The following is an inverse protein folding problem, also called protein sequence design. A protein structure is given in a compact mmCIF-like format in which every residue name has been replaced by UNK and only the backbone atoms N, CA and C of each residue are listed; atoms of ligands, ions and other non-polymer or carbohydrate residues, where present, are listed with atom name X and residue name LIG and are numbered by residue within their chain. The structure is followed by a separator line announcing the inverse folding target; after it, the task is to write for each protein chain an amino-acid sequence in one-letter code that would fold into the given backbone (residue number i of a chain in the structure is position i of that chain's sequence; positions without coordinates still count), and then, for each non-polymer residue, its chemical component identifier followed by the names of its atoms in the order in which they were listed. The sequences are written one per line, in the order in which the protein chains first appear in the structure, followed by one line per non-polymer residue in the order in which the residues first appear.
data_IF_981292391727
#
_entry.id   IF_981292391727
#
_cell.length_a   1.000
_cell.length_b   1.000
_cell.length_c   1.000
_cell.angle_alpha   90.00
_cell.angle_beta   90.00
_cell.angle_gamma   90.00
#
_symmetry.space_group_name_H-M   'P 1'
#
loop_
_entity.id
_entity.type
_entity.pdbx_description
1 polymer ?
#
# COMPACT_ATOMS: atom_id res chain seq x y z
N UNK A 1 0.87 -67.50 -10.28
CA UNK A 1 -0.72 -66.22 -10.39
C UNK A 1 0.11 -65.05 -10.12
N UNK A 2 0.88 -63.85 -10.27
CA UNK A 2 1.10 -62.91 -9.50
C UNK A 2 -0.16 -61.48 -10.17
N UNK A 3 -1.02 -61.36 -9.45
CA UNK A 3 -1.61 -59.95 -9.91
C UNK A 3 -0.88 -58.77 -10.90
N UNK A 4 -1.40 -58.42 -11.52
CA UNK A 4 -0.54 -57.30 -11.80
C UNK A 4 -1.01 -55.90 -10.59
N UNK A 5 0.21 -55.06 -10.39
CA UNK A 5 -0.26 -53.97 -9.62
C UNK A 5 -0.74 -52.61 -10.14
N UNK A 6 -1.78 -52.52 -9.71
CA UNK A 6 -2.81 -51.13 -10.55
C UNK A 6 -1.71 -49.65 -10.59
N UNK A 7 -2.39 -49.32 -11.37
CA UNK A 7 -1.71 -47.87 -11.92
C UNK A 7 -1.30 -46.78 -10.46
N UNK A 8 -0.32 -46.41 -9.90
CA UNK A 8 0.28 -45.53 -8.89
C UNK A 8 -0.99 -44.05 -9.24
N UNK A 9 -1.61 -43.79 -8.41
CA UNK A 9 -2.09 -42.32 -8.64
C UNK A 9 -1.34 -41.38 -8.52
N UNK A 10 -1.61 -40.16 -9.56
CA UNK A 10 -0.45 -39.53 -10.00
C UNK A 10 -1.35 -38.44 -8.51
N UNK A 11 -0.20 -37.62 -7.84
CA UNK A 11 -1.09 -36.59 -7.06
C UNK A 11 -1.28 -35.25 -7.60
N UNK A 12 -2.85 -34.96 -7.43
CA UNK A 12 -3.30 -34.11 -7.96
C UNK A 12 -3.34 -33.11 -7.00
N UNK A 13 -1.90 -32.18 -7.86
CA UNK A 13 -1.62 -30.86 -7.21
C UNK A 13 -3.02 -29.71 -7.29
N UNK A 14 -3.10 -29.36 -6.23
CA UNK A 14 -4.49 -28.27 -6.11
C UNK A 14 -4.49 -27.51 -7.47
N UNK A 15 -5.83 -27.01 -7.93
CA UNK A 15 -5.72 -26.28 -8.88
C UNK A 15 -4.97 -24.65 -8.92
N UNK A 16 -4.13 -25.14 -9.41
CA UNK A 16 -3.25 -23.99 -9.38
C UNK A 16 -3.80 -22.69 -10.05
N UNK A 17 -3.76 -20.75 -9.82
CA UNK A 17 -3.48 -19.80 -10.70
C UNK A 17 -3.15 -20.39 -11.92
N UNK A 18 -3.74 -19.95 -13.04
CA UNK A 18 -2.77 -19.80 -14.26
C UNK A 18 -1.73 -18.91 -14.71
N UNK A 19 -1.07 -18.63 -15.11
CA UNK A 19 0.16 -17.82 -15.73
C UNK A 19 0.31 -17.10 -17.01
N UNK A 20 -0.88 -16.27 -16.73
CA UNK A 20 -1.42 -15.70 -17.95
C UNK A 20 -0.98 -14.01 -18.38
N UNK A 21 -0.42 -13.43 -16.89
CA UNK A 21 0.12 -12.27 -17.00
C UNK A 21 1.49 -11.93 -17.51
N UNK A 22 1.64 -11.16 -18.43
CA UNK A 22 3.25 -10.69 -18.73
C UNK A 22 3.81 -9.57 -18.10
N UNK A 23 4.86 -9.01 -18.76
CA UNK A 23 5.52 -7.63 -17.82
C UNK A 23 4.60 -6.60 -17.79
N UNK A 24 4.04 -6.18 -19.28
CA UNK A 24 3.30 -4.87 -19.18
C UNK A 24 2.00 -5.22 -18.10
N UNK A 25 1.39 -6.40 -17.80
CA UNK A 25 0.32 -6.36 -17.01
C UNK A 25 1.03 -6.28 -15.80
N UNK A 26 1.56 -6.80 -15.23
CA UNK A 26 2.60 -6.86 -13.83
C UNK A 26 2.98 -5.03 -13.67
N UNK A 27 2.96 -4.68 -15.26
CA UNK A 27 3.62 -3.78 -14.31
C UNK A 27 2.60 -2.30 -14.58
N UNK A 28 1.35 -2.41 -15.14
CA UNK A 28 -0.44 -1.72 -15.13
C UNK A 28 -0.79 -1.84 -13.56
N UNK A 29 -0.24 -3.47 -13.35
CA UNK A 29 -1.07 -3.57 -11.88
C UNK A 29 -0.31 -3.12 -10.60
N UNK A 30 0.80 -3.04 -11.09
CA UNK A 30 1.71 -2.41 -10.08
C UNK A 30 1.57 -0.61 -9.86
N UNK A 31 1.21 -0.28 -11.19
CA UNK A 31 0.97 1.09 -10.87
C UNK A 31 -0.25 1.48 -10.71
N UNK A 32 -1.59 0.72 -10.88
CA UNK A 32 -2.53 0.84 -9.97
C UNK A 32 -2.65 0.50 -8.97
N UNK A 33 -1.83 0.09 -8.14
CA UNK A 33 -1.52 -0.05 -6.61
C UNK A 33 -0.78 0.77 -5.60
N UNK A 34 0.19 1.30 -6.55
CA UNK A 34 0.78 2.64 -6.26
C UNK A 34 0.14 3.74 -6.13
N UNK A 35 0.15 4.28 -7.99
CA UNK A 35 -0.98 5.44 -8.13
C UNK A 35 -2.72 5.21 -8.10
N UNK A 36 -3.03 4.86 -6.86
CA UNK A 36 -4.70 5.23 -6.26
C UNK A 36 -4.23 6.50 -5.84
N UNK A 37 -5.25 6.85 -4.07
CA UNK A 37 -5.37 7.95 -3.57
C UNK A 37 -4.06 8.55 -3.09
N UNK A 38 -3.23 7.70 -3.10
CA UNK A 38 -2.07 7.88 -2.23
C UNK A 38 -1.30 9.55 -2.62
N UNK A 39 -1.04 9.53 -3.96
CA UNK A 39 -0.82 10.54 -4.14
C UNK A 39 -1.49 11.73 -4.50
N UNK A 40 -2.98 11.51 -4.34
CA UNK A 40 -3.85 12.26 -4.06
C UNK A 40 -3.99 13.04 -2.66
N UNK A 41 -3.40 12.57 -1.60
CA UNK A 41 -3.48 12.81 -0.06
C UNK A 41 -2.49 13.10 0.47
N UNK A 42 -1.40 12.61 0.02
CA UNK A 42 -0.31 12.56 1.07
C UNK A 42 0.66 13.75 1.37
N UNK A 43 0.98 14.27 0.51
CA UNK A 43 1.12 15.64 0.10
C UNK A 43 1.28 16.67 1.07
N UNK A 44 -0.35 16.80 1.58
CA UNK A 44 -0.68 17.88 2.69
C UNK A 44 -0.29 17.35 4.03
N UNK A 45 0.01 16.41 4.45
CA UNK A 45 -0.08 16.23 6.11
C UNK A 45 1.58 15.85 6.14
N UNK A 46 2.50 15.80 4.37
CA UNK A 46 4.26 15.68 4.78
C UNK A 46 4.46 17.26 4.30
N UNK A 47 3.88 17.87 3.52
CA UNK A 47 3.97 19.37 3.70
C UNK A 47 4.20 19.85 5.00
N UNK A 48 2.56 20.12 5.70
CA UNK A 48 2.46 20.23 6.87
C UNK A 48 3.92 19.56 8.23
N UNK A 49 4.20 18.24 8.01
CA UNK A 49 5.61 17.83 8.88
C UNK A 49 7.07 18.26 8.31
N UNK A 50 7.07 18.72 6.99
CA UNK A 50 8.46 19.11 6.38
C UNK A 50 8.61 20.33 5.88
N UNK A 51 7.64 21.46 6.30
CA UNK A 51 7.73 21.84 5.12
C UNK A 51 7.68 22.07 3.62
N UNK A 52 9.25 23.08 3.57
CA UNK A 52 10.18 23.01 1.99
C UNK A 52 10.52 21.37 2.07
N UNK A 53 11.01 20.89 2.94
CA UNK A 53 11.88 19.78 3.45
C UNK A 53 11.50 18.57 2.75
N UNK A 54 10.33 18.92 2.36
CA UNK A 54 9.09 16.99 2.01
C UNK A 54 9.84 16.80 0.85
N UNK A 55 10.83 17.67 -0.17
CA UNK A 55 11.03 16.93 -1.24
C UNK A 55 12.41 16.05 -0.52
N UNK A 56 13.39 16.49 0.56
CA UNK A 56 14.35 15.60 1.33
C UNK A 56 13.38 14.80 1.49
N UNK A 57 12.44 14.89 2.40
CA UNK A 57 11.47 13.27 2.74
C UNK A 57 11.14 12.33 1.99
N UNK A 58 10.96 12.91 0.92
CA UNK A 58 10.51 11.80 -0.70
C UNK A 58 12.00 11.50 -1.48
N UNK A 59 13.29 12.07 -0.76
CA UNK A 59 14.25 11.10 -1.48
C UNK A 59 14.57 10.31 -0.29
N UNK A 60 14.38 10.52 1.17
CA UNK A 60 14.79 9.25 2.12
C UNK A 60 13.92 8.48 1.58
N UNK A 61 12.66 8.43 1.53
CA UNK A 61 11.60 7.56 1.88
C UNK A 61 11.69 6.99 0.47
N UNK A 62 12.12 7.43 -0.80
CA UNK A 62 12.25 6.80 -2.45
C UNK A 62 13.62 5.72 -2.14
N UNK A 63 15.00 6.11 -1.24
CA UNK A 63 15.64 5.08 -1.02
C UNK A 63 15.36 4.37 0.00
N UNK A 64 14.18 3.89 0.82
CA UNK A 64 13.53 3.14 1.65
C UNK A 64 12.65 1.95 0.70
N UNK A 65 12.09 2.74 0.35
CA UNK A 65 11.02 2.10 -1.13
C UNK A 65 11.88 1.31 -1.47
N UNK A 66 12.41 1.72 -2.31
CA UNK A 66 13.14 1.22 -3.22
C UNK A 66 14.18 -0.23 -2.57
N UNK A 67 14.65 -0.05 -1.29
CA UNK A 67 15.51 -0.71 -0.71
C UNK A 67 14.47 -2.18 -0.63
N UNK A 68 13.07 -1.80 -0.10
CA UNK A 68 11.82 -2.63 0.45
C UNK A 68 11.79 -3.28 -0.81
N UNK A 69 11.37 -2.46 -1.87
CA UNK A 69 10.87 -3.02 -3.38
C UNK A 69 11.58 -4.30 -3.93
N UNK A 70 13.09 -3.68 -3.77
CA UNK A 70 14.18 -4.58 -4.13
C UNK A 70 14.33 -6.18 -3.51
N UNK A 71 14.13 -6.03 -1.93
CA UNK A 71 14.12 -6.84 -1.52
C UNK A 71 13.15 -7.97 -1.47
N UNK A 72 11.61 -7.28 -1.41
CA UNK A 72 10.06 -8.02 -1.46
C UNK A 72 10.71 -8.56 -3.26
N UNK A 73 10.93 -8.39 -4.08
CA UNK A 73 10.93 -8.85 -5.53
C UNK A 73 11.77 -9.82 -5.56
N UNK A 74 13.50 -10.16 -5.01
CA UNK A 74 14.07 -11.01 -4.53
C UNK A 74 13.34 -12.26 -4.26
N UNK A 75 12.82 -12.25 -2.66
CA UNK A 75 12.19 -12.86 -2.02
C UNK A 75 11.08 -13.74 -2.83
N UNK A 76 9.84 -12.81 -3.57
CA UNK A 76 9.07 -13.27 -4.35
C UNK A 76 9.64 -13.73 -5.37
N UNK A 77 10.75 -13.29 -5.98
CA UNK A 77 11.69 -14.91 -6.99
C UNK A 77 11.65 -16.04 -6.84
N UNK A 78 12.08 -15.77 -5.10
CA UNK A 78 12.81 -17.50 -4.38
C UNK A 78 12.17 -18.05 -4.32
N UNK A 79 10.16 -17.40 -3.05
CA UNK A 79 9.77 -17.76 -2.92
C UNK A 79 7.93 -17.76 -3.61
N UNK A 80 7.84 -17.85 -4.89
CA UNK A 80 6.96 -17.88 -5.58
C UNK A 80 5.66 -18.16 -5.27
N UNK A 81 5.04 -17.51 -4.14
CA UNK A 81 3.70 -18.19 -3.30
C UNK A 81 2.82 -16.83 -2.87
N UNK A 82 1.41 -17.02 -2.95
CA UNK A 82 0.63 -16.09 -2.95
C UNK A 82 0.77 -15.48 -1.34
N UNK A 83 1.61 -14.93 -0.77
CA UNK A 83 1.64 -14.64 0.31
C UNK A 83 2.15 -13.26 1.03
N UNK A 84 3.35 -12.89 0.19
CA UNK A 84 3.91 -11.73 0.30
C UNK A 84 5.15 -12.09 1.78
N UNK A 85 5.46 -10.88 2.61
CA UNK A 85 6.28 -11.18 3.51
C UNK A 85 5.63 -11.91 4.76
N UNK A 86 4.70 -12.27 4.58
CA UNK A 86 3.65 -13.48 5.89
C UNK A 86 4.65 -14.44 5.52
N UNK A 87 4.57 -14.96 4.02
CA UNK A 87 5.21 -16.40 3.56
C UNK A 87 6.64 -15.90 3.57
N UNK A 88 7.09 -15.57 3.28
CA UNK A 88 8.40 -14.79 3.34
C UNK A 88 8.99 -14.94 5.01
N UNK A 89 8.53 -14.80 5.58
CA UNK A 89 8.74 -14.50 7.45
C UNK A 89 8.58 -16.24 7.92
N UNK A 90 7.61 -16.67 7.44
CA UNK A 90 7.30 -18.18 7.57
C UNK A 90 8.66 -19.01 7.08
N UNK A 91 9.06 -18.86 5.78
CA UNK A 91 10.24 -19.46 5.39
C UNK A 91 11.48 -19.22 5.58
N UNK A 92 11.79 -17.92 6.01
CA UNK A 92 13.33 -17.74 6.15
C UNK A 92 13.49 -17.21 7.70
N UNK A 93 12.52 -16.98 8.64
CA UNK A 93 12.76 -16.73 9.89
C UNK A 93 11.58 -17.07 11.24
N UNK A 94 10.67 -17.83 10.42
CA UNK A 94 9.62 -19.18 11.58
C UNK A 94 8.99 -18.09 11.62
N UNK A 95 7.70 -19.36 12.25
CA UNK A 95 6.33 -18.93 12.83
C UNK A 95 6.21 -17.61 13.07
N UNK A 96 6.61 -16.61 14.08
CA UNK A 96 6.54 -15.80 15.10
C UNK A 96 6.57 -14.56 13.73
N UNK A 97 7.94 -14.60 13.04
CA UNK A 97 7.69 -13.70 12.23
C UNK A 97 7.27 -13.47 10.98
N UNK A 98 6.40 -14.31 10.82
CA UNK A 98 5.62 -14.71 9.44
C UNK A 98 3.97 -14.00 10.08
N UNK A 99 3.60 -14.44 11.30
CA UNK A 99 2.52 -14.51 12.08
C UNK A 99 2.54 -12.13 11.69
N UNK A 100 3.89 -11.83 12.10
CA UNK A 100 3.46 -10.23 12.83
C UNK A 100 4.03 -9.62 11.99
N UNK A 101 4.43 -10.16 10.88
CA UNK A 101 4.16 -9.47 9.25
C UNK A 101 2.88 -9.77 8.82
N UNK A 102 2.10 -10.84 8.63
CA UNK A 102 1.12 -10.40 8.40
C UNK A 102 -0.40 -9.87 9.23
N UNK A 103 -0.14 -9.98 10.24
CA UNK A 103 -0.90 -9.24 11.43
C UNK A 103 -0.56 -7.47 10.91
N UNK A 104 0.47 -7.09 10.66
CA UNK A 104 0.81 -5.61 10.48
C UNK A 104 0.06 -5.51 8.97
N UNK A 105 0.62 -6.34 8.03
CA UNK A 105 -0.47 -6.14 6.91
C UNK A 105 -1.60 -6.36 6.87
N UNK A 106 -2.64 -6.97 7.90
CA UNK A 106 -3.80 -6.79 7.87
C UNK A 106 -4.40 -5.74 8.58
N UNK A 107 -4.16 -5.42 9.68
CA UNK A 107 -4.21 -4.09 10.19
C UNK A 107 -4.01 -2.83 9.41
N UNK A 108 -2.91 -2.52 8.87
CA UNK A 108 -2.05 -1.78 8.42
C UNK A 108 -3.15 -1.50 7.00
N UNK A 109 -3.21 -2.65 6.17
CA UNK A 109 -3.75 -2.48 4.80
C UNK A 109 -5.55 -2.20 5.30
N UNK A 110 -5.67 -2.48 6.37
CA UNK A 110 -7.49 -2.16 6.60
C UNK A 110 -7.40 -0.70 6.75
N UNK A 111 -6.26 0.08 7.77
CA UNK A 111 -6.33 1.76 7.59
C UNK A 111 -6.21 2.28 6.45
N UNK A 112 -5.19 1.18 5.09
CA UNK A 112 -5.13 2.08 3.74
C UNK A 112 -6.86 2.05 3.26
N UNK A 113 -7.45 1.11 3.70
CA UNK A 113 -8.57 0.96 3.20
C UNK A 113 -9.72 1.90 3.80
N UNK A 114 -9.42 2.37 4.94
CA UNK A 114 -10.39 3.49 5.29
C UNK A 114 -9.78 5.16 4.88
N UNK A 115 -8.29 5.42 4.94
CA UNK A 115 -7.64 6.19 3.86
C UNK A 115 -8.50 6.23 3.04
N UNK A 116 -8.49 5.69 1.72
CA UNK A 116 -8.98 5.42 0.52
C UNK A 116 -10.52 6.04 0.50
N UNK A 117 -10.87 4.92 1.41
CA UNK A 117 -13.01 5.75 1.21
C UNK A 117 -13.01 6.89 1.53
N UNK A 118 -12.04 7.57 2.26
CA UNK A 118 -11.86 9.24 2.86
C UNK A 118 -11.27 9.69 1.57
N UNK A 119 -10.31 9.39 1.40
CA UNK A 119 -9.68 9.83 -0.14
C UNK A 119 -11.17 10.35 -1.12
N UNK A 120 -12.23 8.68 -1.59
CA UNK A 120 -13.03 9.03 -2.69
C UNK A 120 -14.02 10.19 -2.11
N UNK A 121 -14.24 10.19 -0.73
CA UNK A 121 -15.38 11.60 0.36
C UNK A 121 -14.78 12.45 -0.04
N UNK A 122 -13.67 13.12 0.18
CA UNK A 122 -12.94 14.43 0.13
C UNK A 122 -12.91 14.84 -1.75
N UNK A 123 -13.17 14.07 -2.34
CA UNK A 123 -12.48 14.19 -3.89
C UNK A 123 -14.45 14.51 -4.41
N UNK A 124 -15.06 13.72 -4.22
CA UNK A 124 -16.59 13.24 -4.38
C UNK A 124 -17.97 14.23 -3.68
N UNK A 125 -17.94 14.68 -2.29
CA UNK A 125 -18.81 15.13 -1.70
C UNK A 125 -18.51 16.20 -1.01
N UNK A 126 -19.44 16.94 -0.76
CA UNK A 126 -19.49 18.21 0.32
C UNK A 126 -18.99 17.49 1.75
N UNK A 127 -18.48 18.66 2.33
CA UNK A 127 -17.81 18.27 3.80
C UNK A 127 -18.68 17.82 5.06
N UNK A 128 -20.35 18.09 4.46
CA UNK A 128 -21.55 17.76 5.68
C UNK A 128 -21.27 16.09 4.94
N UNK A 129 -21.29 15.34 3.70
CA UNK A 129 -21.61 14.15 3.59
C UNK A 129 -20.21 13.39 3.36
N UNK A 130 -19.06 14.32 3.66
CA UNK A 130 -18.14 12.88 3.30
C UNK A 130 -18.04 11.83 4.10
N UNK A 131 -18.39 11.84 5.40
CA UNK A 131 -18.26 10.12 6.16
C UNK A 131 -19.33 9.49 5.97
N UNK A 132 -20.56 9.80 5.00
CA UNK A 132 -21.31 9.42 4.68
C UNK A 132 -21.09 8.53 3.34
N UNK A 133 -20.79 9.37 2.53
CA UNK A 133 -20.12 8.82 1.04
C UNK A 133 -18.52 7.75 1.42
N UNK A 134 -18.09 8.37 2.18
CA UNK A 134 -17.41 6.84 2.60
C UNK A 134 -17.80 5.74 3.11
N UNK A 135 -18.19 5.74 3.98
CA UNK A 135 -18.50 4.65 4.41
C UNK A 135 -20.05 4.13 3.52
N UNK A 136 -20.77 4.82 2.39
CA UNK A 136 -21.68 4.13 1.20
C UNK A 136 -20.68 3.52 0.24
N UNK A 137 -19.17 3.57 0.19
CA UNK A 137 -18.11 2.95 -1.01
C UNK A 137 -17.63 2.41 0.00
N UNK A 138 -17.30 2.24 0.97
CA UNK A 138 -17.40 0.91 1.86
C UNK A 138 -17.96 -0.26 1.96
N UNK A 139 -19.43 -0.32 1.89
CA UNK A 139 -20.50 -1.16 1.60
C UNK A 139 -20.34 -1.56 0.75
N UNK A 140 -20.40 -0.47 -0.55
CA UNK A 140 -20.57 -0.84 -1.27
C UNK A 140 -19.76 -2.00 -2.43
N UNK A 141 -18.73 -1.48 -2.16
CA UNK A 141 -17.24 -2.23 -2.36
C UNK A 141 -17.06 -3.84 -1.60
N UNK A 142 -17.36 -3.65 -0.41
CA UNK A 142 -17.65 -5.17 0.93
C UNK A 142 -18.95 -6.08 -0.33
N UNK A 143 -19.85 -5.30 -0.58
CA UNK A 143 -21.15 -6.28 -1.53
C UNK A 143 -20.60 -6.73 -2.57
N UNK A 144 -19.85 -5.50 -3.60
CA UNK A 144 -19.15 -6.24 -4.88
C UNK A 144 -18.52 -7.37 -4.32
N UNK A 145 -17.42 -7.34 -3.56
CA UNK A 145 -16.19 -8.37 -3.06
C UNK A 145 -17.16 -9.69 -2.91
N UNK A 146 -18.16 -9.60 -1.94
CA UNK A 146 -18.82 -10.96 -1.50
C UNK A 146 -19.36 -11.41 -2.66
N UNK A 147 -20.05 -11.09 -3.54
CA UNK A 147 -20.19 -11.18 -4.57
C UNK A 147 -19.50 -11.73 -5.94
N UNK A 148 -18.15 -11.53 -5.19
CA UNK A 148 -16.94 -12.55 -6.34
C UNK A 148 -16.95 -11.77 -7.40
N UNK A 149 -17.18 -10.32 -7.61
CA UNK A 149 -16.59 -9.42 -8.66
C UNK A 149 -15.24 -9.32 -8.35
N UNK A 150 -14.37 -9.36 -9.54
CA UNK A 150 -12.69 -9.14 -9.30
C UNK A 150 -12.41 -8.25 -10.59
N UNK A 151 -12.04 -7.12 -10.42
CA UNK A 151 -11.35 -6.41 -11.56
C UNK A 151 -10.68 -7.09 -12.12
N UNK A 152 -11.01 -6.97 -13.81
CA UNK A 152 -10.27 -7.65 -14.80
C UNK A 152 -8.97 -6.32 -15.03
N UNK A 153 -7.83 -7.38 -15.27
CA UNK A 153 -6.87 -6.84 -15.52
C UNK A 153 -7.13 -5.47 -16.72
N UNK A 154 -8.12 -5.70 -17.95
CA UNK A 154 -8.48 -4.71 -18.72
C UNK A 154 -8.89 -3.65 -17.90
N UNK A 155 -9.48 -3.67 -16.96
CA UNK A 155 -10.40 -2.63 -15.75
C UNK A 155 -9.56 -1.65 -15.27
N UNK A 156 -8.41 -2.24 -14.24
CA UNK A 156 -7.16 -2.11 -14.37
C UNK A 156 -6.73 -0.98 -14.86
N UNK A 157 -5.96 -1.70 -16.18
CA UNK A 157 -5.30 -0.66 -16.95
C UNK A 157 -5.88 0.47 -17.36
N UNK A 158 -7.10 0.38 -17.87
CA UNK A 158 -8.37 1.93 -18.03
C UNK A 158 -8.05 2.45 -16.83
N UNK A 159 -8.50 2.32 -15.62
CA UNK A 159 -8.15 2.99 -14.66
C UNK A 159 -6.74 3.76 -14.34
N UNK A 160 -5.82 3.12 -14.66
CA UNK A 160 -4.67 3.80 -14.29
C UNK A 160 -4.12 4.70 -15.32
N UNK A 161 -4.57 4.58 -16.45
CA UNK A 161 -4.83 5.41 -17.72
C UNK A 161 -5.25 6.42 -17.69
N UNK A 162 -6.12 6.49 -17.23
CA UNK A 162 -7.21 7.68 -16.82
C UNK A 162 -6.54 8.48 -15.79
N UNK A 163 -6.03 7.89 -14.77
CA UNK A 163 -5.53 8.69 -13.29
C UNK A 163 -4.35 8.99 -13.77
N UNK A 164 -3.53 8.75 -14.73
CA UNK A 164 -2.44 9.06 -15.10
C UNK A 164 -2.51 10.35 -16.11
N UNK A 165 -3.41 10.56 -16.66
CA UNK A 165 -3.91 11.47 -17.40
C UNK A 165 -4.35 12.83 -16.69
N UNK A 166 -5.11 12.34 -15.79
CA UNK A 166 -5.71 13.10 -15.04
C UNK A 166 -4.27 13.90 -14.31
N UNK A 167 -3.59 13.18 -13.59
CA UNK A 167 -2.22 13.74 -13.08
C UNK A 167 -1.53 14.44 -14.00
N UNK A 168 -1.20 14.01 -15.47
CA UNK A 168 -0.83 15.02 -16.08
C UNK A 168 -1.17 16.21 -16.64
N UNK A 169 -2.66 16.58 -16.22
CA UNK A 169 -3.66 17.59 -16.28
C UNK A 169 -3.55 18.29 -15.06
N UNK A 170 -2.62 18.06 -14.23
CA UNK A 170 -2.76 18.63 -12.73
C UNK A 170 -1.24 19.13 -12.70
N UNK A 171 -0.18 18.23 -13.07
CA UNK A 171 1.33 18.82 -13.76
C UNK A 171 0.91 19.94 -14.37
N UNK A 172 0.32 19.90 -15.68
CA UNK A 172 0.35 21.20 -16.54
C UNK A 172 -0.14 22.15 -15.71
N UNK A 173 -1.58 22.41 -15.29
CA UNK A 173 -2.03 23.11 -14.77
C UNK A 173 -0.73 23.74 -13.51
N UNK A 174 -0.46 23.31 -12.32
CA UNK A 174 0.66 23.81 -11.77
C UNK A 174 2.12 24.09 -12.58
N UNK A 175 2.37 24.22 -13.49
CA UNK A 175 3.50 24.66 -14.25
C UNK A 175 3.00 25.94 -14.46
N UNK A 176 1.57 26.03 -15.30
CA UNK A 176 0.71 27.19 -15.46
C UNK A 176 0.86 28.02 -14.46
N UNK A 177 0.26 27.44 -13.21
CA UNK A 177 -0.02 28.34 -12.29
C UNK A 177 1.76 29.12 -11.43
N UNK A 178 2.78 28.06 -11.23
CA UNK A 178 4.17 28.45 -10.81
C UNK A 178 5.28 29.36 -12.01
N UNK A 179 4.67 29.62 -13.15
CA UNK A 179 5.02 30.78 -13.63
C UNK A 179 4.51 32.25 -13.11
N UNK A 180 3.36 32.63 -12.43
CA UNK A 180 3.24 33.39 -11.68
C UNK A 180 4.33 33.46 -10.60
N UNK A 181 4.96 34.99 -10.47
CA UNK A 181 5.87 35.22 -9.46
C UNK A 181 6.45 35.33 -8.08
N UNK A 182 5.28 34.31 -7.69
CA UNK A 182 4.91 34.28 -6.36
C UNK A 182 5.41 32.92 -5.53
N UNK A 183 5.49 31.83 -6.55
CA UNK A 183 5.79 30.33 -6.38
C UNK A 183 7.25 30.43 -5.71
N UNK A 184 8.46 31.05 -6.34
CA UNK A 184 9.52 30.97 -5.95
C UNK A 184 10.11 31.86 -5.08
N UNK A 185 9.44 32.92 -4.36
CA UNK A 185 9.47 33.64 -3.33
C UNK A 185 9.50 32.46 -1.59
N UNK A 186 8.31 31.47 -2.28
CA UNK A 186 8.02 30.16 -1.25
C UNK A 186 9.12 29.31 -0.86
N UNK A 187 10.05 28.96 -1.80
CA UNK A 187 11.81 28.73 -1.98
C UNK A 187 12.37 29.22 -1.04
N UNK A 188 12.65 30.30 -1.20
CA UNK A 188 13.60 31.57 -0.72
C UNK A 188 13.37 32.10 0.75
N UNK A 189 12.23 32.05 0.91
CA UNK A 189 11.38 32.40 2.39
C UNK A 189 11.91 31.27 3.66
N UNK A 190 13.33 30.47 3.77
CA UNK A 190 13.54 29.78 4.67
C UNK A 190 14.55 30.88 5.36
N UNK A 191 13.98 31.14 6.49
CA UNK A 191 14.38 30.61 7.72
C UNK A 191 12.91 30.84 9.07
N UNK A 192 12.69 29.65 9.32
CA UNK A 192 12.07 29.08 11.17
C UNK A 192 11.31 28.05 10.72
N UNK A 193 11.75 27.00 10.62
CA UNK A 193 12.35 25.93 12.18
C UNK A 193 13.15 25.15 10.71
N UNK A 194 14.56 24.93 10.68
CA UNK A 194 15.05 23.77 10.37
C UNK A 194 14.11 22.83 10.38
N UNK A 195 13.37 22.54 9.55
CA UNK A 195 12.12 21.18 9.45
C UNK A 195 13.16 19.99 10.32
N UNK A 196 12.82 19.96 11.59
CA UNK A 196 13.65 19.26 12.37
C UNK A 196 14.10 17.81 11.72
N UNK A 197 15.44 17.14 11.86
CA UNK A 197 15.50 15.57 11.50
C UNK A 197 14.31 15.08 11.74
N UNK A 198 13.86 14.79 13.04
CA UNK A 198 12.23 14.57 13.25
C UNK A 198 11.21 14.91 12.04
N UNK A 199 10.94 16.08 11.67
CA UNK A 199 9.55 16.72 10.90
C UNK A 199 10.17 15.77 9.11
N UNK A 200 11.09 15.58 8.79
CA UNK A 200 11.97 15.24 7.48
C UNK A 200 11.41 13.61 7.53
N UNK A 201 12.23 13.38 8.18
CA UNK A 201 11.66 11.46 8.54
C UNK A 201 10.14 11.25 8.50
N UNK A 202 9.49 12.15 9.55
CA UNK A 202 8.22 11.96 9.70
C UNK A 202 7.06 12.10 8.24
N UNK A 203 7.41 13.48 7.27
CA UNK A 203 7.07 13.38 6.29
C UNK A 203 7.29 12.38 5.13
N UNK A 204 8.82 11.28 5.43
CA UNK A 204 9.13 10.38 4.72
C UNK A 204 8.32 9.03 5.35
N UNK A 205 7.63 9.03 6.35
CA UNK A 205 6.84 8.22 7.09
C UNK A 205 5.28 8.20 6.37
N UNK A 206 5.11 9.46 6.35
CA UNK A 206 3.61 10.04 5.56
C UNK A 206 3.78 9.64 3.90
N UNK A 207 4.38 9.87 3.40
CA UNK A 207 4.98 9.86 1.67
C UNK A 207 5.00 8.04 1.66
N UNK A 208 5.63 7.42 2.45
CA UNK A 208 5.92 5.84 2.39
C UNK A 208 4.46 5.27 2.17
N UNK A 209 3.04 5.54 2.32
CA UNK A 209 1.76 5.38 2.22
C UNK A 209 1.67 5.39 0.52
N UNK A 210 2.50 6.21 -0.16
CA UNK A 210 2.06 6.19 -1.88
C UNK A 210 2.57 5.56 -2.31
N UNK A 211 3.78 4.85 -1.60
CA UNK A 211 4.66 3.87 -2.23
C UNK A 211 3.98 2.59 -1.85
N UNK A 212 3.77 1.85 -1.28
CA UNK A 212 3.63 0.80 -0.73
C UNK A 212 2.55 -0.11 -1.21
N UNK A 213 2.33 0.25 -2.30
CA UNK A 213 1.86 -0.67 -3.85
C UNK A 213 2.69 -1.53 -4.83
N UNK A 214 4.20 -1.57 -4.53
CA UNK A 214 4.43 -2.44 -5.13
C UNK A 214 4.89 -3.92 -4.68
N UNK A 215 4.15 -4.03 -3.53
CA UNK A 215 3.32 -5.21 -2.55
C UNK A 215 2.97 -6.45 -3.78
N UNK A 216 2.10 -5.55 -4.12
CA UNK A 216 0.86 -6.23 -5.08
C UNK A 216 1.74 -7.24 -6.46
N UNK A 217 2.33 -6.76 -7.04
CA UNK A 217 3.56 -7.41 -8.02
C UNK A 217 4.18 -8.66 -7.47
N UNK A 218 4.63 -8.32 -6.28
CA UNK A 218 5.33 -9.35 -5.67
C UNK A 218 4.37 -10.43 -4.74
N UNK A 219 3.12 -10.43 -5.23
CA UNK A 219 2.29 -11.31 -4.70
C UNK A 219 1.31 -12.52 -5.87
N UNK A 220 1.91 -11.97 -7.09
CA UNK A 220 1.34 -12.30 -8.46
C UNK A 220 2.01 -13.52 -8.73
N UNK A 221 3.04 -14.17 -8.04
CA UNK A 221 4.18 -15.00 -8.01
C UNK A 221 3.19 -16.33 -9.09
N UNK A 222 2.62 -16.73 -8.77
CA UNK A 222 1.55 -17.73 -9.36
C UNK A 222 0.70 -17.06 -11.02
N UNK A 223 0.73 -16.02 -11.07
CA UNK A 223 -0.31 -15.74 -12.12
C UNK A 223 0.56 -15.12 -13.31
N UNK A 224 1.42 -14.77 -12.60
CA UNK A 224 3.04 -13.79 -14.03
C UNK A 224 3.66 -15.09 -14.60
N UNK A 225 3.77 -14.96 -16.19
CA UNK A 225 4.83 -15.70 -16.64
C UNK A 225 6.40 -15.59 -16.36
N UNK A 226 7.10 -16.43 -16.27
CA UNK A 226 8.27 -16.52 -15.47
C UNK A 226 8.95 -15.37 -14.52
N UNK A 227 8.37 -15.79 -13.41
CA UNK A 227 8.22 -15.04 -12.16
C UNK A 227 9.32 -14.26 -11.91
N UNK A 228 10.53 -15.02 -11.58
CA UNK A 228 11.91 -15.23 -11.15
C UNK A 228 12.73 -14.10 -12.35
N UNK A 229 12.06 -13.92 -13.18
CA UNK A 229 12.43 -12.53 -14.49
C UNK A 229 11.27 -11.66 -14.26
N UNK A 230 10.12 -11.84 -14.31
CA UNK A 230 8.71 -10.72 -14.56
C UNK A 230 9.32 -9.92 -13.85
N UNK A 231 8.93 -10.38 -12.37
CA UNK A 231 8.13 -9.84 -11.07
C UNK A 231 10.02 -8.29 -10.62
N UNK A 232 11.12 -9.02 -10.88
CA UNK A 232 12.05 -7.86 -10.29
C UNK A 232 11.82 -6.51 -11.32
N UNK A 233 11.57 -6.79 -12.60
CA UNK A 233 11.40 -6.18 -13.54
C UNK A 233 10.27 -5.16 -13.43
N UNK A 234 9.01 -5.70 -13.36
CA UNK A 234 8.31 -5.29 -13.05
C UNK A 234 8.02 -3.95 -11.65
N UNK A 235 8.36 -4.85 -10.86
CA UNK A 235 8.70 -4.02 -9.35
C UNK A 235 9.57 -2.49 -9.83
N UNK A 236 10.79 -3.07 -10.51
CA UNK A 236 11.72 -1.73 -10.64
C UNK A 236 11.08 -0.88 -11.62
N UNK A 237 10.29 -0.81 -12.82
CA UNK A 237 10.11 -0.20 -13.64
C UNK A 237 8.47 0.76 -13.00
N UNK A 238 8.03 -0.33 -12.08
CA UNK A 238 6.35 0.71 -11.51
C UNK A 238 7.24 1.73 -10.57
N UNK A 239 8.20 0.63 -10.06
CA UNK A 239 8.57 2.46 -8.65
C UNK A 239 9.10 3.10 -8.83
N UNK A 240 10.11 3.17 -10.12
CA UNK A 240 10.81 4.27 -11.15
C UNK A 240 9.73 5.23 -11.76
N UNK A 241 8.75 4.95 -12.56
CA UNK A 241 7.56 5.54 -13.34
C UNK A 241 6.86 6.35 -11.66
N UNK A 242 6.62 5.24 -10.84
CA UNK A 242 5.36 6.10 -9.37
C UNK A 242 6.40 7.62 -8.72
N UNK A 243 8.03 7.51 -8.56
CA UNK A 243 8.57 7.64 -8.05
C UNK A 243 8.89 9.66 -9.08
N UNK A 244 9.19 9.26 -10.39
CA UNK A 244 8.65 10.67 -11.11
C UNK A 244 7.59 11.38 -11.16
N UNK A 245 6.68 10.24 -10.79
CA UNK A 245 5.14 11.28 -11.24
C UNK A 245 5.02 11.79 -9.83
N UNK A 246 5.23 10.95 -8.85
CA UNK A 246 5.33 11.64 -7.21
C UNK A 246 5.93 13.16 -6.75
N UNK A 247 7.21 12.91 -7.79
CA UNK A 247 8.07 13.85 -7.69
C UNK A 247 7.58 15.26 -8.15
N UNK A 248 7.09 14.94 -9.50
CA UNK A 248 6.40 16.10 -9.92
C UNK A 248 5.29 16.36 -9.84
N UNK A 249 4.10 15.83 -9.31
CA UNK A 249 2.80 15.94 -8.46
C UNK A 249 3.70 16.96 -6.85
N UNK A 250 4.41 16.84 -6.35
CA UNK A 250 4.79 17.10 -5.20
C UNK A 250 5.37 19.00 -5.56
N UNK A 251 6.46 18.90 -6.60
CA UNK A 251 6.90 20.17 -7.08
C UNK A 251 5.60 21.10 -7.69
N UNK A 252 4.77 20.30 -8.40
CA UNK A 252 3.68 21.54 -8.84
C UNK A 252 2.65 22.00 -7.72
N UNK A 253 2.25 20.74 -6.90
CA UNK A 253 1.71 21.13 -5.76
C UNK A 253 2.31 22.72 -5.00
N UNK A 254 3.85 22.44 -4.95
CA UNK A 254 4.65 23.47 -3.82
C UNK A 254 4.53 24.68 -4.78
N UNK A 255 4.96 24.33 -5.98
CA UNK A 255 4.73 25.89 -6.71
C UNK A 255 3.65 26.70 -6.79
N UNK A 256 2.18 26.11 -6.61
CA UNK A 256 0.86 26.42 -6.87
C UNK A 256 0.81 27.18 -5.49
N UNK A 257 0.76 26.32 -4.35
CA UNK A 257 0.16 26.46 -3.14
C UNK A 257 0.54 27.22 -2.41
N UNK A 258 2.56 26.47 -2.76
CA UNK A 258 3.30 27.25 -1.20
C UNK A 258 2.92 26.00 -0.39
N UNK A 259 4.33 26.11 1.27
CA UNK A 259 4.14 25.14 1.99
C UNK A 259 3.11 25.71 3.05
N UNK A 260 2.14 26.53 3.31
CA UNK A 260 1.20 26.86 4.02
C UNK A 260 -0.17 26.30 3.15
N UNK A 261 -0.51 26.85 2.38
CA UNK A 261 -1.80 26.37 1.41
C UNK A 261 -1.62 24.77 0.99
N UNK A 262 -0.35 23.89 0.42
CA UNK A 262 -0.09 22.72 0.40
C UNK A 262 -0.86 22.02 1.89
N UNK A 263 0.09 22.74 3.47
CA UNK A 263 -0.39 21.87 4.06
C UNK A 263 -2.08 22.03 4.82
N UNK A 264 -2.58 23.30 4.64
CA UNK A 264 -4.05 23.21 4.89
C UNK A 264 -5.25 22.44 3.76
N UNK A 265 -4.34 22.28 2.94
CA UNK A 265 -5.27 21.60 1.80
C UNK A 265 -6.13 20.00 1.84
N UNK A 266 -7.22 20.09 1.97
CA UNK A 266 -7.35 18.84 1.58
C UNK A 266 -7.82 18.19 0.70
N UNK A 267 -7.64 19.05 -0.73
CA UNK A 267 -8.07 18.08 -2.04
C UNK A 267 -6.79 19.13 -2.73
N UNK A 268 -5.58 18.52 -2.46
CA UNK A 268 -4.29 19.74 -3.20
C UNK A 268 -4.27 19.35 -4.87
N UNK A 269 -4.36 18.67 -5.62
CA UNK A 269 -4.17 18.34 -6.48
C UNK A 269 -5.55 19.35 -7.21
N UNK A 270 -6.43 19.58 -6.62
CA UNK A 270 -7.75 20.36 -7.49
C UNK A 270 -7.45 21.59 -7.40
N UNK A 271 -6.80 22.02 -5.78
CA UNK A 271 -6.29 23.46 -5.70
C UNK A 271 -5.61 23.49 -6.76
N UNK A 272 -4.34 23.25 -7.16
CA UNK A 272 -3.53 23.24 -7.87
C UNK A 272 -4.32 23.92 -8.87
N UNK A 273 -5.22 22.81 -9.55
CA UNK A 273 -5.93 23.33 -10.75
C UNK A 273 -6.60 24.60 -10.94
N UNK A 274 -7.15 24.67 -9.02
CA UNK A 274 -8.02 25.98 -9.16
C UNK A 274 -6.98 27.44 -9.15
N UNK A 275 -5.48 26.98 -8.57
CA UNK A 275 -5.09 28.47 -8.38
C UNK A 275 -4.42 28.58 -10.00
N UNK A 276 -4.15 27.82 -11.19
CA UNK A 276 -3.81 27.93 -12.51
C UNK A 276 -5.15 28.63 -13.47
N UNK A 277 -5.91 29.14 -12.61
CA UNK A 277 -7.33 29.40 -13.01
C UNK A 277 -8.47 28.37 -13.93
N UNK A 278 -7.94 27.14 -13.97
CA UNK A 278 -8.28 26.22 -15.01
C UNK A 278 -9.88 25.54 -13.95
N UNK A 279 -10.81 26.17 -13.36
CA UNK A 279 -11.73 26.00 -12.52
C UNK A 279 -12.75 24.68 -13.60
N UNK A 280 -12.82 24.70 -14.72
CA UNK A 280 -13.81 23.38 -15.69
C UNK A 280 -12.60 22.43 -15.51
N UNK A 281 -11.37 22.45 -15.30
CA UNK A 281 -10.81 20.96 -15.34
C UNK A 281 -11.30 20.43 -13.98
N UNK A 282 -11.39 21.36 -12.81
CA UNK A 282 -11.58 20.44 -11.51
C UNK A 282 -12.27 19.54 -11.22
N UNK A 283 -13.39 19.93 -11.57
CA UNK A 283 -14.46 18.01 -11.53
C UNK A 283 -13.54 16.73 -12.24
N UNK A 284 -12.79 17.30 -13.15
CA UNK A 284 -12.27 15.93 -13.94
C UNK A 284 -11.21 15.00 -12.85
N UNK A 285 -10.51 16.20 -12.37
CA UNK A 285 -9.39 15.83 -11.23
C UNK A 285 -10.31 15.35 -9.88
N UNK A 286 -11.36 15.35 -9.39
CA UNK A 286 -12.14 15.08 -8.61
C UNK A 286 -12.50 13.91 -8.87
N UNK A 287 -13.17 13.54 -9.89
CA UNK A 287 -13.79 12.33 -10.71
C UNK A 287 -12.41 11.08 -10.51
N UNK A 288 -11.48 12.19 -11.22
CA UNK A 288 -10.06 10.84 -11.55
C UNK A 288 -9.38 10.56 -10.12
N UNK A 289 -9.24 11.16 -8.71
CA UNK A 289 -9.14 10.90 -7.76
C UNK A 289 -9.86 9.83 -7.25
N UNK A 290 -11.41 10.22 -7.17
CA UNK A 290 -12.59 9.49 -6.79
C UNK A 290 -12.00 7.57 -7.65
N UNK A 291 -12.04 7.97 -8.60
CA UNK A 291 -11.82 6.83 -9.48
C UNK A 291 -10.62 5.68 -8.98
N UNK A 292 -9.37 6.73 -8.77
CA UNK A 292 -8.41 5.83 -8.53
C UNK A 292 -8.46 5.65 -7.07
N UNK A 293 -8.92 6.34 -6.05
CA UNK A 293 -9.49 5.92 -4.73
C UNK A 293 -10.30 4.36 -4.76
N UNK A 294 -11.32 4.38 -5.39
CA UNK A 294 -12.27 3.39 -5.57
C UNK A 294 -11.95 2.20 -6.21
N UNK A 295 -10.84 2.50 -7.08
CA UNK A 295 -9.86 1.14 -7.65
C UNK A 295 -8.94 0.96 -6.87
N UNK A 296 -8.73 1.69 -6.01
CA UNK A 296 -7.14 1.18 -5.14
C UNK A 296 -8.18 0.34 -3.81
N UNK A 297 -9.56 1.17 -2.94
CA UNK A 297 -9.92 0.10 -2.24
C UNK A 297 -10.56 -0.98 -2.51
N UNK A 298 -10.96 -1.37 -3.51
CA UNK A 298 -11.95 -2.27 -4.64
C UNK A 298 -10.61 -3.39 -4.60
N UNK A 299 -9.35 -3.20 -4.74
CA UNK A 299 -7.87 -4.02 -4.60
C UNK A 299 -7.08 -4.62 -3.18
N UNK A 300 -7.49 -3.31 -2.34
CA UNK A 300 -7.12 -3.72 -0.55
C UNK A 300 -7.77 -4.67 -0.16
N UNK A 301 -9.15 -4.28 -0.30
CA UNK A 301 -10.01 -5.23 0.15
C UNK A 301 -9.89 -6.75 -0.43
N UNK A 302 -10.15 -7.10 -1.60
CA UNK A 302 -10.01 -8.05 -2.09
C UNK A 302 -8.20 -8.75 -1.71
N UNK A 303 -7.58 -8.12 -1.47
CA UNK A 303 -6.00 -8.34 -1.11
C UNK A 303 -6.36 -9.25 0.44
N UNK A 304 -6.56 -8.07 1.26
CA UNK A 304 -6.86 -8.33 2.72
C UNK A 304 -7.72 -9.63 3.35
N UNK A 305 -8.88 -9.52 2.30
CA UNK A 305 -9.46 -11.12 2.69
C UNK A 305 -8.51 -11.83 2.08
N UNK A 306 -7.91 -12.47 0.91
CA UNK A 306 -6.73 -13.35 0.83
C UNK A 306 -6.08 -13.49 1.54
N UNK A 307 -5.36 -12.80 2.22
CA UNK A 307 -4.03 -12.71 3.06
C UNK A 307 -4.56 -13.38 4.53
N UNK A 308 -5.49 -13.08 4.93
CA UNK A 308 -6.29 -13.09 6.55
C UNK A 308 -6.54 -14.46 5.90
N UNK A 309 -7.46 -14.67 4.85
CA UNK A 309 -8.44 -16.41 4.59
C UNK A 309 -6.55 -17.38 4.52
N UNK A 310 -5.49 -17.03 3.95
CA UNK A 310 -4.42 -17.66 4.32
C UNK A 310 -3.52 -17.94 5.30
N UNK A 311 -4.08 -16.63 6.51
CA UNK A 311 -3.11 -16.29 7.89
C UNK A 311 -5.12 -17.52 8.87
N UNK A 312 -5.70 -17.61 8.59
CA UNK A 312 -7.26 -18.11 9.13
C UNK A 312 -6.78 -20.03 8.83
N UNK A 313 -6.65 -20.22 7.83
CA UNK A 313 -6.07 -22.05 7.09
C UNK A 313 -4.75 -22.63 8.17
N UNK A 314 -3.79 -21.24 8.11
CA UNK A 314 -2.84 -21.83 8.73
C UNK A 314 -2.68 -21.29 10.71
N UNK A 315 -3.87 -21.14 11.37
CA UNK A 315 -4.16 -21.52 12.10
C UNK A 315 -4.05 -19.98 12.83
N UNK A 316 -3.42 -19.18 11.87
CA UNK A 316 -2.73 -17.51 12.91
C UNK A 316 -3.97 -16.53 13.05
N UNK A 317 -4.96 -16.84 12.55
CA UNK A 317 -6.16 -15.82 12.55
C UNK A 317 -7.40 -17.41 12.96
N UNK A 318 -8.25 -16.37 13.50
CA UNK A 318 -9.77 -17.55 13.93
C UNK A 318 -10.42 -18.34 12.32
N UNK A 319 -10.46 -19.33 12.78
CA UNK A 319 -10.86 -20.51 11.30
C UNK A 319 -12.54 -20.01 11.08
N UNK A 320 -13.17 -19.24 11.57
CA UNK A 320 -14.62 -18.81 11.38
C UNK A 320 -13.99 -18.07 9.79
N UNK A 321 -12.73 -17.37 9.56
CA UNK A 321 -12.32 -16.37 8.45
C UNK A 321 -12.06 -17.91 7.64
N UNK A 322 -11.68 -19.08 7.72
CA UNK A 322 -11.30 -19.54 6.60
C UNK A 322 -12.26 -20.46 5.82
N UNK A 323 -13.43 -19.73 5.98
CA UNK A 323 -14.95 -20.32 5.26
C UNK A 323 -14.99 -19.46 3.75
N UNK A 324 -14.68 -20.35 2.57
CA UNK A 324 -15.25 -19.85 1.77
C UNK A 324 -16.85 -20.16 1.05
N UNK A 325 -17.39 -19.21 0.16
CA UNK A 325 -18.52 -19.38 -0.18
C UNK A 325 -18.78 -20.27 -1.47
N UNK A 326 -19.31 -21.19 -1.44
CA UNK A 326 -19.63 -22.34 -2.43
C UNK A 326 -19.92 -21.49 -3.75
N UNK A 327 -20.87 -20.81 -3.98
CA UNK A 327 -21.19 -19.84 -5.61
C UNK A 327 -19.81 -18.69 -6.33
N UNK A 328 -19.25 -17.96 -5.31
CA UNK A 328 -18.63 -16.75 -5.21
C UNK A 328 -17.04 -17.27 -5.09
N UNK A 329 -16.56 -17.95 -4.47
CA UNK A 329 -15.71 -18.59 -3.77
C UNK A 329 -14.87 -17.18 -3.38
N UNK A 330 -14.89 -16.97 -2.89
CA UNK A 330 -14.91 -15.81 -2.33
C UNK A 330 -14.64 -15.83 -0.50
N UNK A 331 -13.54 -15.92 0.61
CA UNK A 331 -13.88 -15.61 2.15
C UNK A 331 -15.02 -14.47 2.15
N UNK A 332 -16.19 -14.38 2.31
CA UNK A 332 -17.69 -13.64 2.70
C UNK A 332 -17.04 -13.43 4.01
N UNK A 333 -17.20 -14.09 5.05
CA UNK A 333 -17.05 -14.09 6.43
C UNK A 333 -15.72 -12.67 6.70
N UNK A 334 -14.53 -12.84 5.79
CA UNK A 334 -13.25 -12.18 5.79
C UNK A 334 -13.88 -10.59 5.00
N UNK A 335 -14.32 -10.83 3.93
CA UNK A 335 -14.61 -9.51 3.64
C UNK A 335 -15.70 -8.45 4.21
N UNK A 336 -16.98 -9.30 5.19
CA UNK A 336 -17.89 -8.96 5.71
C UNK A 336 -17.28 -7.88 7.14
N UNK A 337 -15.79 -8.54 7.79
CA UNK A 337 -15.66 -8.69 9.04
C UNK A 337 -14.38 -7.25 8.39
N UNK A 338 -14.34 -7.22 7.47
CA UNK A 338 -13.00 -6.21 6.50
C UNK A 338 -13.50 -5.15 6.93
N UNK A 339 -14.54 -4.86 6.01
CA UNK A 339 -15.65 -4.04 5.76
C UNK A 339 -16.53 -3.15 7.13
N UNK A 340 -16.86 -4.27 8.20
CA UNK A 340 -17.15 -3.34 9.31
C UNK A 340 -15.60 -2.90 9.95
N UNK A 341 -14.57 -3.58 10.35
CA UNK A 341 -13.72 -2.77 10.90
C UNK A 341 -13.24 -1.79 10.01
N UNK A 342 -12.88 -1.54 8.33
CA UNK A 342 -13.02 -0.33 7.86
C UNK A 342 -14.06 0.84 8.08
N UNK A 343 -15.38 0.31 8.31
CA UNK A 343 -16.54 1.12 8.08
C UNK A 343 -16.63 1.78 9.70
N UNK A 344 -15.89 1.13 10.53
CA UNK A 344 -15.74 1.72 11.64
C UNK A 344 -14.28 2.63 11.98
N UNK A 345 -13.13 2.45 11.77
CA UNK A 345 -12.34 3.46 11.25
C UNK A 345 -12.32 4.80 10.28
N UNK A 346 -13.64 4.98 9.73
CA UNK A 346 -13.97 5.72 8.36
C UNK A 346 -14.87 6.63 9.68
N UNK A 347 -15.67 5.84 11.04
CA UNK A 347 -16.08 6.93 11.61
C UNK A 347 -16.01 7.67 12.57
N UNK A 348 -14.15 7.13 13.09
CA UNK A 348 -13.84 7.71 14.21
C UNK A 348 -12.04 8.25 13.62
N UNK A 349 -11.97 8.01 12.59
CA UNK A 349 -10.33 8.25 12.08
C UNK A 349 -10.65 9.29 10.70
N UNK A 350 -9.53 10.40 10.71
CA UNK A 350 -9.20 11.26 9.75
C UNK A 350 -8.31 10.54 8.68
N UNK A 351 -7.84 11.74 7.59
CA UNK A 351 -7.54 10.91 6.22
C UNK A 351 -5.58 10.63 6.68
N UNK A 352 -5.49 11.96 7.53
CA UNK A 352 -3.87 11.97 8.03
C UNK A 352 -3.41 10.76 8.82
N UNK A 353 -4.70 10.47 10.32
CA UNK A 353 -4.31 9.27 10.74
C UNK A 353 -4.74 8.10 10.18
N UNK A 354 -5.39 7.63 8.90
CA UNK A 354 -5.65 6.71 8.43
C UNK A 354 -4.83 6.07 7.86
N UNK A 355 -3.79 7.14 7.35
CA UNK A 355 -2.51 7.24 6.56
C UNK A 355 -1.08 6.99 7.45
N UNK A 356 -1.10 7.57 8.17
CA UNK A 356 -0.04 7.42 9.33
C UNK A 356 0.03 5.77 10.17
N UNK A 357 -1.71 5.47 10.74
CA UNK A 357 -1.79 4.03 10.72
C UNK A 357 -1.29 2.63 9.83
N UNK A 358 -2.03 3.75 8.80
CA UNK A 358 -1.73 2.17 7.40
C UNK A 358 0.21 2.30 7.39
N UNK A 359 0.79 3.30 7.49
CA UNK A 359 1.91 3.76 6.89
C UNK A 359 2.99 2.88 7.99
N UNK A 360 2.44 2.98 9.31
CA UNK A 360 3.42 1.93 10.51
C UNK A 360 3.04 0.45 10.49
N UNK A 361 1.80 0.16 10.10
CA UNK A 361 2.20 -1.14 9.76
C UNK A 361 2.46 -2.00 9.00
N UNK A 362 2.59 -1.28 7.82
CA UNK A 362 3.33 -1.82 6.51
C UNK A 362 4.67 -1.77 6.59
N UNK A 363 5.32 -0.26 7.54
CA UNK A 363 7.00 -0.54 7.46
C UNK A 363 7.13 -1.60 8.63
N UNK A 364 6.73 -2.27 9.29
CA UNK A 364 7.07 -3.20 10.18
C UNK A 364 6.83 -4.25 9.10
N UNK A 365 5.96 -4.54 8.48
CA UNK A 365 5.52 -5.69 7.03
C UNK A 365 6.77 -5.70 6.61
N UNK A 366 7.39 -4.75 5.99
CA UNK A 366 8.47 -4.48 5.20
C UNK A 366 10.11 -4.93 6.27
N UNK A 367 9.79 -4.71 7.49
CA UNK A 367 10.86 -4.69 8.23
C UNK A 367 11.26 -6.15 8.45
N UNK A 368 10.20 -6.66 8.29
CA UNK A 368 10.37 -8.27 8.38
C UNK A 368 10.82 -8.92 7.34
N UNK A 369 10.47 -8.45 5.96
CA UNK A 369 10.42 -8.52 4.21
C UNK A 369 11.74 -8.25 4.35
N UNK A 370 12.57 -7.44 5.08
CA UNK A 370 13.74 -6.77 4.71
C UNK A 370 14.85 -8.16 5.51
N UNK A 371 14.73 -8.31 6.81
CA UNK A 371 14.95 -9.23 7.66
C UNK A 371 14.90 -10.67 6.73
N UNK A 372 14.08 -11.19 6.16
CA UNK A 372 13.88 -12.52 5.41
C UNK A 372 15.00 -12.58 4.11
N UNK A 373 14.78 -10.89 3.88
CA UNK A 373 16.02 -10.92 2.74
C UNK A 373 17.46 -10.84 2.95
N UNK A 374 17.56 -10.62 3.99
CA UNK A 374 18.74 -10.56 4.67
C UNK A 374 19.55 -11.62 5.01
N UNK A 375 18.66 -12.72 5.34
CA UNK A 375 18.84 -14.12 5.75
C UNK A 375 18.80 -15.20 4.50
N UNK A 376 18.16 -14.80 3.45
CA UNK A 376 18.22 -15.53 2.22
C UNK A 376 19.38 -14.91 1.55
N UNK A 377 19.96 -13.94 1.38
CA UNK A 377 21.30 -13.43 1.05
C UNK A 377 22.07 -13.35 1.67
N UNK A 378 22.21 -14.14 3.15
CA UNK A 378 23.55 -14.80 3.89
C UNK A 378 23.84 -16.06 3.35
N UNK A 379 22.80 -17.25 2.78
CA UNK A 379 22.77 -18.44 2.33
C UNK A 379 22.84 -18.25 0.47
N UNK A 380 22.25 -17.83 0.16
CA UNK A 380 22.51 -17.69 -1.48
C UNK A 380 24.07 -16.72 -1.92
N UNK A 381 24.27 -17.25 -2.50
CA UNK A 381 25.76 -16.43 -2.89
C UNK A 381 25.09 -15.73 -4.13
N UNK A 382 24.18 -15.66 -5.42
CA UNK A 382 23.98 -15.10 -6.53
C UNK A 382 23.03 -13.76 -5.69
N UNK A 383 22.98 -13.66 -5.02
CA UNK A 383 21.95 -12.37 -4.45
C UNK A 383 22.68 -11.65 -2.83
N UNK A 384 23.72 -11.91 -2.94
CA UNK A 384 24.31 -11.52 -1.77
C UNK A 384 24.67 -9.99 -1.84
N UNK A 385 25.13 -9.09 -2.90
CA UNK A 385 24.69 -8.10 -2.88
C UNK A 385 23.25 -7.34 -2.72
N UNK A 386 22.18 -8.09 -2.43
CA UNK A 386 21.13 -7.69 -1.48
C UNK A 386 21.31 -7.43 0.23
N UNK A 387 22.16 -7.69 0.86
CA UNK A 387 22.39 -7.91 2.07
C UNK A 387 22.68 -6.10 2.48
N UNK A 388 23.24 -5.26 1.90
CA UNK A 388 23.47 -4.29 2.16
C UNK A 388 21.89 -3.19 1.68
N UNK A 389 21.56 -3.81 1.10
CA UNK A 389 19.89 -3.45 0.45
C UNK A 389 19.49 -3.40 1.61
N UNK A 390 19.22 -4.15 2.41
CA UNK A 390 18.08 -5.38 3.13
C UNK A 390 18.26 -4.84 4.37
N UNK A 391 19.90 -4.31 5.10
CA UNK A 391 20.08 -3.56 6.34
C UNK A 391 19.55 -2.10 5.86
N UNK A 392 19.55 -0.97 4.54
CA UNK A 392 19.33 0.25 4.69
C UNK A 392 17.76 0.16 4.44
N UNK A 393 16.84 -0.73 4.32
CA UNK A 393 15.25 -0.88 4.40
C UNK A 393 14.72 -1.55 5.60
N UNK A 394 15.74 -2.18 6.00
CA UNK A 394 15.03 -2.71 7.27
C UNK A 394 15.71 -1.12 8.24
N UNK A 395 16.56 -0.80 8.51
CA UNK A 395 16.97 0.34 9.16
C UNK A 395 16.17 1.61 8.91
N UNK A 396 15.62 2.33 7.31
CA UNK A 396 14.94 2.95 7.22
C UNK A 396 13.52 2.70 7.52
N UNK A 397 12.96 1.31 7.90
CA UNK A 397 11.56 0.94 7.96
C UNK A 397 11.69 1.00 9.77
N UNK A 398 11.92 1.01 10.39
CA UNK A 398 12.47 0.90 11.81
C UNK A 398 12.61 2.61 12.40
N UNK A 399 13.14 3.07 11.58
CA UNK A 399 13.39 4.66 11.67
C UNK A 399 12.38 5.18 11.42
N UNK A 400 11.43 5.30 10.24
CA UNK A 400 10.43 5.85 9.59
C UNK A 400 9.69 5.69 10.59
N UNK A 401 9.31 3.96 11.15
CA UNK A 401 8.62 3.86 12.32
C UNK A 401 8.10 4.51 13.27
N UNK A 402 9.84 5.06 13.97
CA UNK A 402 10.15 5.66 15.44
C UNK A 402 10.00 7.10 14.71
N UNK A 403 9.89 7.89 13.56
CA UNK A 403 9.51 9.36 13.42
C UNK A 403 7.97 9.71 13.11
N UNK A 404 7.00 8.61 12.99
CA UNK A 404 5.89 8.85 13.04
C UNK A 404 5.20 9.34 14.27
N UNK A 405 4.27 10.30 14.09
CA UNK A 405 3.43 10.80 15.24
C UNK A 405 3.62 9.72 16.64
N UNK A 406 3.79 10.49 17.61
CA UNK A 406 4.08 9.54 18.88
C UNK A 406 2.75 8.71 19.12
N UNK A 407 1.89 9.63 19.01
CA UNK A 407 0.48 8.73 19.23
C UNK A 407 -0.13 7.18 17.96
N UNK A 408 0.52 7.74 17.02
CA UNK A 408 0.83 6.22 15.70
C UNK A 408 1.48 5.22 16.20
N UNK A 409 3.04 6.05 16.45
CA UNK A 409 4.02 4.44 16.88
C UNK A 409 3.72 4.01 18.03
N UNK A 410 3.00 4.77 19.25
CA UNK A 410 2.28 4.19 20.28
C UNK A 410 1.13 2.93 19.80
N UNK A 411 0.14 3.76 18.76
CA UNK A 411 -1.09 2.45 18.57
C UNK A 411 -0.55 1.66 17.44
N UNK A 412 0.99 1.91 17.40
CA UNK A 412 1.19 0.23 15.83
C UNK A 412 1.92 -0.39 16.84
N UNK A 413 2.79 -0.11 17.75
CA UNK A 413 2.95 -0.86 18.74
C UNK A 413 2.10 -1.80 19.63
N UNK A 414 0.73 -1.30 20.12
CA UNK A 414 -0.27 -1.77 20.36
C UNK A 414 -0.58 -2.69 19.67
N UNK A 415 -1.05 -2.26 18.55
CA UNK A 415 -1.24 -3.52 17.36
C UNK A 415 -0.69 -4.70 17.83
N UNK A 416 0.65 -4.40 17.04
CA UNK A 416 1.91 -5.72 17.32
C UNK A 416 1.33 -6.54 18.89
N UNK A 417 1.70 -5.81 19.87
CA UNK A 417 1.49 -6.33 21.03
C UNK A 417 0.08 -7.08 21.17
N UNK A 418 -0.49 -6.35 21.24
CA UNK A 418 -2.24 -7.22 20.61
C UNK A 418 -1.96 -8.55 19.94
N UNK A 419 -1.82 -8.18 18.58
CA UNK A 419 -1.57 -9.77 18.18
C UNK A 419 -0.45 -10.84 18.46
N UNK A 420 0.04 -10.40 19.41
CA UNK A 420 1.40 -11.22 19.61
C UNK A 420 0.98 -11.97 20.86
N UNK A 421 0.36 -11.00 21.93
CA UNK A 421 -0.40 -11.36 23.18
C UNK A 421 -1.37 -12.56 22.91
N UNK A 422 -2.16 -12.26 21.65
CA UNK A 422 -3.38 -12.69 21.27
C UNK A 422 -3.19 -14.33 20.55
N UNK A 423 -1.83 -14.05 20.16
CA UNK A 423 -1.70 -15.34 19.63
C UNK A 423 -1.17 -16.44 20.44
N UNK A 424 -0.31 -15.80 21.51
CA UNK A 424 0.49 -16.56 22.65
C UNK A 424 -0.62 -17.06 23.22
N UNK A 425 -1.93 -16.46 23.67
CA UNK A 425 -3.26 -16.99 24.43
C UNK A 425 -3.50 -17.93 23.14
N UNK A 426 -4.03 -17.75 22.38
CA UNK A 426 -4.49 -18.76 21.53
C UNK A 426 -3.56 -20.04 21.51
N UNK A 427 -2.66 -20.13 21.49
CA UNK A 427 -1.57 -21.45 21.10
C UNK A 427 -1.26 -21.91 22.50
N UNK A 428 -1.77 -21.32 23.89
CA UNK A 428 -1.11 -21.74 25.34
C UNK A 428 -2.45 -22.40 25.27
N UNK A 429 -3.80 -22.07 24.79
CA UNK A 429 -4.71 -22.61 25.05
C UNK A 429 -5.07 -23.96 23.78
N UNK A 430 -4.30 -23.82 22.47
CA UNK A 430 -4.47 -25.09 22.22
C UNK A 430 -3.54 -25.95 22.31
N UNK A 431 -2.46 -26.08 23.16
CA UNK A 431 -1.39 -26.66 23.96
C UNK A 431 -2.52 -27.50 25.03
N UNK A 432 -3.10 -26.69 25.74
CA UNK A 432 -4.11 -27.39 26.88
C UNK A 432 -5.53 -28.49 26.20
N UNK A 433 -5.78 -28.79 25.72
CA UNK A 433 -6.50 -29.17 24.61
C UNK A 433 -6.23 -30.30 23.86
#
# INVERSE_FOLDING_TARGET
MSAPSGPASTPTNPPGLERRLGLGDAVMIGLGSMIGAGVFVVFAPAAASAGALLFVGLLVVAVVAWCNARSTARLAAAHPTSGGAYAYGRAELGHWWGFVAGWCFVVGKTASCAAMALAVAAYAAPAELERYVAVAAVVALTIVNALGVTKTAVVTRVIVVLVLAVLVVVVAAGVAAGGAAEGTRALDAAPAVLGSVYGVLQSAGLLFFAFAGYARIATLGEEVRAPERTIPRAVTISFVVALVVYAAVALVCMLALGVDGLAASREPLADVVRAAGWAEAVPIVQAGAALAALGTLLGLMAGIGRTSFAMAREGDLPRFLDHVHPRSRVPVRAELVLGGVVVLLVLFVDVPTAVTLSSAGVLVYYAVANLSAFRLAARVPAVRALRATAIVGLVGCVVLVLALPPVAAASALGVVLFGVLGRAVVLRARDRT
#
